data_IF_503948865216
#
_entry.id   IF_503948865216
#
_cell.length_a   1.000
_cell.length_b   1.000
_cell.length_c   1.000
_cell.angle_alpha   90.00
_cell.angle_beta   90.00
_cell.angle_gamma   90.00
#
_symmetry.space_group_name_H-M   'P 1'
#
loop_
_entity.id
_entity.type
_entity.pdbx_description
1 polymer ?
#
# COMPACT_ATOMS: atom_id res chain seq x y z
N UNK A 1 -21.16 4.50 -9.69
CA UNK A 1 -20.66 4.91 -8.97
C UNK A 1 -20.03 6.17 -8.90
N UNK A 2 -20.17 7.34 -10.09
CA UNK A 2 -20.17 8.88 -9.34
C UNK A 2 -20.71 9.44 -8.75
N UNK A 3 -21.89 9.09 -8.34
CA UNK A 3 -22.49 10.25 -7.87
C UNK A 3 -22.62 9.91 -5.98
N UNK A 4 -21.49 9.07 -5.38
CA UNK A 4 -21.05 9.03 -4.23
C UNK A 4 -20.17 9.62 -3.19
N UNK A 5 -19.22 10.81 -4.51
CA UNK A 5 -18.56 11.37 -4.33
C UNK A 5 -18.85 12.99 -4.43
N UNK A 6 -19.96 13.31 -5.25
CA UNK A 6 -20.14 14.43 -5.38
C UNK A 6 -21.01 15.29 -3.92
N UNK A 7 -21.09 14.67 -2.94
CA UNK A 7 -22.12 15.92 -2.09
C UNK A 7 -21.13 16.28 -0.65
N UNK A 8 -20.25 15.74 -0.87
CA UNK A 8 -19.14 15.41 0.44
C UNK A 8 -17.98 16.81 0.08
N UNK A 9 -17.48 16.90 -1.22
CA UNK A 9 -16.54 17.92 -1.68
C UNK A 9 -16.44 18.94 -0.54
N UNK A 10 -16.76 19.42 -0.20
CA UNK A 10 -16.65 20.69 1.20
C UNK A 10 -16.03 20.08 2.48
N UNK A 11 -16.06 19.05 2.55
CA UNK A 11 -15.50 18.59 3.98
C UNK A 11 -14.04 18.02 3.45
N UNK A 12 -13.64 17.59 2.50
CA UNK A 12 -12.51 16.65 2.15
C UNK A 12 -11.56 17.66 2.09
N UNK A 13 -10.76 17.14 3.06
CA UNK A 13 -8.65 17.04 3.60
C UNK A 13 -8.03 16.69 2.34
N UNK A 14 -7.51 17.30 2.38
CA UNK A 14 -6.10 16.92 1.11
C UNK A 14 -4.79 15.93 2.46
N UNK A 15 -5.20 14.82 2.13
CA UNK A 15 -4.15 14.40 2.68
C UNK A 15 -2.91 13.81 1.98
N UNK A 16 -1.72 14.11 2.43
CA UNK A 16 -0.49 13.45 2.08
C UNK A 16 0.33 12.34 2.76
N UNK A 17 0.39 11.75 2.10
CA UNK A 17 1.63 10.35 2.84
C UNK A 17 3.22 11.32 3.49
N UNK A 18 3.20 11.07 4.89
CA UNK A 18 4.40 11.59 5.75
C UNK A 18 5.65 11.20 4.61
N UNK A 19 6.76 11.79 4.54
CA UNK A 19 8.07 10.87 4.17
C UNK A 19 8.80 9.41 5.11
N UNK A 20 8.30 9.73 6.20
CA UNK A 20 8.68 8.64 7.03
C UNK A 20 7.63 7.06 6.27
N UNK A 21 6.17 7.39 5.95
CA UNK A 21 5.14 6.64 5.73
C UNK A 21 5.94 6.02 4.39
N UNK A 22 6.23 6.72 3.77
CA UNK A 22 6.66 6.93 2.18
C UNK A 22 8.08 5.82 2.02
N UNK A 23 8.84 5.94 3.19
CA UNK A 23 10.14 5.07 3.35
C UNK A 23 9.60 4.13 3.88
N UNK A 24 9.14 3.64 4.97
CA UNK A 24 8.47 2.64 5.66
C UNK A 24 8.07 1.60 4.77
N UNK A 25 7.34 2.17 3.94
CA UNK A 25 6.33 0.91 2.27
C UNK A 25 7.35 0.59 1.88
N UNK A 26 8.30 1.68 0.95
CA UNK A 26 9.41 1.27 0.27
C UNK A 26 10.31 0.00 1.10
N UNK A 27 10.88 0.32 2.02
CA UNK A 27 12.02 -0.46 2.69
C UNK A 27 11.39 -2.18 3.23
N UNK A 28 9.70 -1.93 3.30
CA UNK A 28 8.84 -3.07 3.33
C UNK A 28 8.96 -3.77 2.58
N UNK A 29 8.30 -2.99 1.42
CA UNK A 29 8.80 -3.96 0.21
C UNK A 29 9.52 -4.48 -0.20
N UNK A 30 10.73 -4.30 -0.83
CA UNK A 30 12.15 -4.34 -0.71
C UNK A 30 12.30 -5.87 0.27
N UNK A 31 11.77 -6.13 2.04
CA UNK A 31 11.96 -7.36 2.24
C UNK A 31 10.99 -8.27 2.09
N UNK A 32 9.92 -8.14 1.04
CA UNK A 32 8.96 -8.95 0.63
C UNK A 32 9.89 -10.01 -0.52
N UNK A 33 10.35 -11.25 -0.26
CA UNK A 33 10.38 -12.38 -1.12
C UNK A 33 9.45 -13.34 -1.55
N UNK A 34 10.01 -13.72 -2.87
CA UNK A 34 8.95 -14.53 -3.58
C UNK A 34 9.56 -16.03 -3.16
N UNK A 35 8.74 -16.89 -2.69
CA UNK A 35 9.15 -18.13 -2.28
C UNK A 35 7.96 -19.40 -3.57
N UNK A 36 9.17 -20.19 -4.18
CA UNK A 36 8.42 -20.84 -5.15
C UNK A 36 8.56 -22.27 -4.13
N UNK A 37 7.23 -22.99 -4.21
CA UNK A 37 7.15 -24.04 -3.86
C UNK A 37 5.83 -25.43 -3.92
N UNK A 38 6.35 -26.42 -4.76
CA UNK A 38 5.36 -27.04 -5.45
C UNK A 38 4.51 -26.95 -6.82
N UNK A 39 5.04 -25.60 -7.18
CA UNK A 39 4.26 -25.06 -8.28
C UNK A 39 3.56 -23.61 -7.54
N UNK A 40 3.44 -23.48 -6.30
CA UNK A 40 3.18 -22.15 -6.14
C UNK A 40 3.92 -21.43 -5.30
N UNK A 41 3.98 -19.78 -5.47
CA UNK A 41 4.57 -18.74 -5.10
C UNK A 41 3.89 -18.10 -3.88
N UNK A 42 4.81 -17.65 -3.09
CA UNK A 42 4.32 -17.42 -1.54
C UNK A 42 5.16 -15.71 -1.41
N UNK A 43 4.40 -14.72 -1.32
CA UNK A 43 5.43 -13.63 -0.61
C UNK A 43 5.47 -13.68 0.99
N UNK A 44 6.88 -13.52 1.00
CA UNK A 44 7.27 -13.76 2.46
C UNK A 44 8.13 -12.60 2.82
N UNK A 45 7.40 -12.43 4.12
CA UNK A 45 9.08 -11.03 4.54
C UNK A 45 9.78 -11.89 5.57
N UNK A 46 11.00 -12.16 5.07
CA UNK A 46 12.36 -12.65 5.57
C UNK A 46 12.58 -11.76 6.96
N UNK A 47 12.21 -11.28 7.85
CA UNK A 47 12.58 -10.11 9.04
C UNK A 47 13.40 -11.32 9.93
#
# INVERSE_FOLDING_TARGET
MENIYSEEQKSVKTVRASQKTVNFLLSYSKSIHVVDYKKHQFEVTLN
#
